data_IF_882821014187
#
_entry.id   IF_882821014187
#
_cell.length_a   1.000
_cell.length_b   1.000
_cell.length_c   1.000
_cell.angle_alpha   90.00
_cell.angle_beta   90.00
_cell.angle_gamma   90.00
#
_symmetry.space_group_name_H-M   'P 1'
#
loop_
_entity.id
_entity.type
_entity.pdbx_description
1 polymer ?
#
# COMPACT_ATOMS: atom_id res chain seq x y z
N UNK A 1 -18.44 -54.94 -33.16
CA UNK A 1 -19.42 -54.69 -34.22
C UNK A 1 -20.87 -53.68 -33.92
N UNK A 2 -21.28 -53.35 -32.53
CA UNK A 2 -22.32 -52.65 -32.38
C UNK A 2 -21.72 -51.20 -32.43
N UNK A 3 -20.49 -50.42 -31.83
CA UNK A 3 -19.62 -49.64 -31.95
C UNK A 3 -19.50 -49.04 -33.13
N UNK A 4 -19.18 -49.95 -34.29
CA UNK A 4 -19.28 -49.10 -35.73
C UNK A 4 -20.30 -48.99 -35.86
N UNK A 5 -21.28 -49.95 -36.12
CA UNK A 5 -22.68 -49.90 -36.71
C UNK A 5 -23.47 -48.71 -35.97
N UNK A 6 -23.41 -48.15 -34.53
CA UNK A 6 -24.19 -47.31 -34.20
C UNK A 6 -23.20 -46.01 -34.29
N UNK A 7 -21.72 -45.88 -35.17
CA UNK A 7 -21.46 -44.32 -35.04
C UNK A 7 -21.79 -44.54 -36.78
N UNK A 8 -21.41 -45.27 -37.59
CA UNK A 8 -21.92 -45.36 -38.91
C UNK A 8 -23.42 -44.85 -38.92
N UNK A 9 -24.20 -45.49 -38.43
CA UNK A 9 -25.97 -45.26 -37.99
C UNK A 9 -26.52 -43.48 -37.66
N UNK A 10 -25.05 -43.24 -36.51
CA UNK A 10 -24.92 -41.39 -36.48
C UNK A 10 -24.61 -40.88 -37.66
N UNK A 11 -23.24 -41.15 -38.60
CA UNK A 11 -23.15 -40.28 -39.60
C UNK A 11 -23.95 -40.09 -40.26
N UNK A 12 -25.25 -41.46 -40.95
CA UNK A 12 -25.92 -41.68 -41.63
C UNK A 12 -27.00 -40.57 -40.99
N UNK A 13 -27.49 -40.45 -40.17
CA UNK A 13 -28.65 -39.86 -39.60
C UNK A 13 -28.19 -38.24 -39.72
N UNK A 14 -27.00 -37.55 -39.67
CA UNK A 14 -26.08 -36.43 -39.49
C UNK A 14 -26.37 -36.30 -41.18
N UNK A 15 -26.09 -37.14 -41.80
CA UNK A 15 -26.23 -36.70 -43.27
C UNK A 15 -27.36 -35.96 -44.07
N UNK A 16 -28.04 -36.73 -43.94
CA UNK A 16 -30.08 -37.15 -43.61
C UNK A 16 -30.31 -35.47 -43.35
N UNK A 17 -29.50 -35.19 -41.91
CA UNK A 17 -30.49 -33.53 -41.33
C UNK A 17 -29.68 -32.18 -41.83
N UNK A 18 -28.41 -32.93 -42.67
CA UNK A 18 -27.26 -31.74 -43.41
C UNK A 18 -27.86 -31.63 -44.90
N UNK A 19 -28.65 -32.74 -45.20
CA UNK A 19 -29.25 -32.80 -46.27
C UNK A 19 -30.74 -31.82 -46.31
N UNK A 20 -31.36 -31.80 -45.11
CA UNK A 20 -32.29 -30.96 -44.81
C UNK A 20 -31.96 -29.66 -44.78
N UNK A 21 -30.81 -29.51 -43.89
CA UNK A 21 -30.45 -28.12 -43.31
C UNK A 21 -30.23 -27.39 -45.04
N UNK A 22 -29.59 -28.08 -45.88
CA UNK A 22 -28.94 -27.68 -47.13
C UNK A 22 -30.17 -27.37 -47.98
N UNK A 23 -31.37 -27.70 -48.13
CA UNK A 23 -33.00 -27.43 -48.88
C UNK A 23 -33.70 -26.33 -48.27
N UNK A 24 -32.96 -26.32 -46.86
CA UNK A 24 -33.77 -24.73 -45.92
C UNK A 24 -33.07 -23.40 -46.19
N UNK A 25 -31.62 -24.03 -46.54
CA UNK A 25 -30.56 -22.91 -46.88
C UNK A 25 -31.18 -21.55 -48.29
N UNK A 26 -30.84 -20.69 -47.99
CA UNK A 26 -31.86 -19.62 -49.34
C UNK A 26 -30.19 -19.48 -50.05
N UNK A 27 -30.21 -19.68 -51.35
CA UNK A 27 -28.97 -19.50 -52.10
C UNK A 27 -27.87 -18.17 -52.01
N UNK A 28 -27.21 -17.80 -50.85
CA UNK A 28 -26.61 -17.13 -49.92
C UNK A 28 -25.28 -17.32 -50.07
N UNK A 29 -24.45 -16.06 -50.05
CA UNK A 29 -22.78 -16.01 -49.27
C UNK A 29 -22.71 -16.67 -48.67
N UNK A 30 -24.04 -16.83 -47.06
CA UNK A 30 -23.43 -17.86 -46.03
C UNK A 30 -23.86 -19.23 -46.21
N UNK A 31 -24.50 -19.54 -47.38
CA UNK A 31 -25.09 -21.19 -47.53
C UNK A 31 -23.40 -21.49 -47.82
N UNK A 32 -22.24 -21.09 -48.72
CA UNK A 32 -21.17 -21.87 -48.39
C UNK A 32 -20.11 -21.70 -46.79
N UNK A 33 -20.63 -21.34 -46.66
CA UNK A 33 -19.79 -21.03 -44.83
C UNK A 33 -20.52 -22.15 -44.13
N UNK A 34 -21.89 -22.21 -44.23
CA UNK A 34 -22.40 -22.99 -43.50
C UNK A 34 -22.15 -24.65 -44.01
N UNK A 35 -22.10 -24.75 -45.59
CA UNK A 35 -22.09 -25.82 -46.42
C UNK A 35 -20.52 -26.44 -45.58
N UNK A 36 -19.25 -25.74 -45.45
CA UNK A 36 -17.92 -25.99 -44.46
C UNK A 36 -18.20 -25.95 -43.05
N UNK A 37 -18.69 -25.49 -42.46
CA UNK A 37 -18.83 -25.90 -40.99
C UNK A 37 -19.66 -27.40 -41.25
N UNK A 38 -20.95 -27.34 -42.07
CA UNK A 38 -21.25 -28.83 -41.90
C UNK A 38 -20.40 -29.62 -42.27
N UNK A 39 -19.45 -29.53 -43.13
CA UNK A 39 -18.48 -30.26 -43.66
C UNK A 39 -17.44 -30.62 -42.47
N UNK A 40 -17.24 -30.06 -41.99
CA UNK A 40 -15.98 -29.71 -40.78
C UNK A 40 -16.70 -30.75 -39.42
N UNK A 41 -17.74 -30.70 -39.07
CA UNK A 41 -18.71 -31.41 -38.25
C UNK A 41 -18.55 -32.91 -39.11
N UNK A 42 -19.30 -33.08 -39.95
CA UNK A 42 -18.92 -34.23 -40.35
C UNK A 42 -17.15 -34.99 -40.38
N UNK A 43 -16.46 -34.25 -40.36
CA UNK A 43 -15.08 -34.72 -40.14
C UNK A 43 -14.80 -34.85 -39.17
N UNK A 44 -14.93 -34.19 -38.13
CA UNK A 44 -15.03 -34.46 -36.80
C UNK A 44 -16.05 -35.90 -36.23
N UNK A 45 -17.39 -35.78 -36.67
CA UNK A 45 -17.61 -37.16 -36.13
C UNK A 45 -16.78 -38.67 -37.18
N UNK A 46 -16.29 -38.49 -38.05
CA UNK A 46 -15.91 -39.27 -39.21
C UNK A 46 -14.18 -39.68 -38.09
N UNK A 47 -13.74 -38.92 -37.52
CA UNK A 47 -12.13 -38.86 -36.74
C UNK A 47 -12.66 -39.41 -35.50
N UNK A 48 -13.79 -38.81 -34.65
CA UNK A 48 -14.29 -39.76 -33.69
C UNK A 48 -13.65 -40.94 -33.45
N UNK A 49 -13.86 -42.44 -34.32
CA UNK A 49 -13.41 -43.46 -33.91
C UNK A 49 -11.78 -43.07 -34.11
N UNK A 50 -11.01 -42.64 -34.91
CA UNK A 50 -9.88 -42.70 -35.20
C UNK A 50 -9.18 -42.29 -33.73
N UNK A 51 -9.73 -41.01 -33.52
CA UNK A 51 -9.01 -40.56 -31.57
C UNK A 51 -9.00 -41.82 -30.91
N UNK A 52 -10.44 -42.13 -30.77
CA UNK A 52 -10.49 -43.23 -30.13
C UNK A 52 -9.80 -44.42 -29.97
N UNK A 53 -9.27 -44.74 -31.06
CA UNK A 53 -8.00 -46.03 -31.14
C UNK A 53 -6.71 -45.40 -31.38
N UNK A 54 -6.49 -44.40 -31.04
CA UNK A 54 -5.73 -43.52 -30.74
C UNK A 54 -5.55 -42.93 -29.50
N UNK A 55 -6.55 -43.13 -28.28
CA UNK A 55 -6.62 -43.22 -27.19
C UNK A 55 -6.43 -42.04 -26.72
N UNK A 56 -6.72 -40.77 -27.74
CA UNK A 56 -6.51 -39.38 -27.65
C UNK A 56 -8.19 -38.93 -27.23
N UNK A 57 -8.28 -37.86 -25.84
CA UNK A 57 -9.11 -37.77 -25.31
C UNK A 57 -9.39 -35.95 -25.68
N UNK A 58 -10.05 -35.80 -27.17
CA UNK A 58 -9.84 -34.20 -26.93
C UNK A 58 -10.54 -33.40 -26.08
N UNK A 59 -11.41 -33.53 -25.26
CA UNK A 59 -12.02 -33.08 -23.97
C UNK A 59 -10.84 -32.69 -22.73
N UNK A 60 -10.06 -33.92 -22.82
CA UNK A 60 -9.58 -33.85 -22.00
C UNK A 60 -7.97 -32.54 -22.04
N UNK A 61 -8.07 -32.93 -23.32
CA UNK A 61 -6.76 -31.94 -24.17
C UNK A 61 -7.16 -30.51 -24.02
N UNK A 62 -8.29 -30.23 -23.89
CA UNK A 62 -8.98 -28.83 -24.19
C UNK A 62 -8.69 -28.57 -23.10
N UNK A 63 -9.66 -29.44 -21.85
CA UNK A 63 -9.80 -28.89 -20.57
C UNK A 63 -8.27 -28.25 -19.78
N UNK A 64 -7.51 -29.55 -20.27
CA UNK A 64 -6.15 -29.02 -19.30
C UNK A 64 -5.39 -27.91 -19.82
N UNK A 65 -5.77 -27.43 -21.94
CA UNK A 65 -5.01 -26.18 -22.16
C UNK A 65 -5.67 -24.93 -21.70
N UNK A 66 -7.19 -25.19 -21.54
CA UNK A 66 -8.02 -23.99 -20.91
C UNK A 66 -7.21 -23.32 -19.56
N UNK A 67 -7.22 -24.43 -18.61
CA UNK A 67 -6.28 -24.69 -16.77
C UNK A 67 -4.99 -24.16 -16.72
N UNK A 68 -4.64 -24.76 -17.80
CA UNK A 68 -3.41 -24.45 -17.88
C UNK A 68 -3.33 -22.65 -18.40
N UNK A 69 -3.82 -22.28 -19.24
CA UNK A 69 -3.93 -20.54 -19.58
C UNK A 69 -4.68 -19.79 -18.19
N UNK A 70 -5.54 -20.05 -17.52
CA UNK A 70 -5.89 -19.49 -16.39
C UNK A 70 -5.02 -19.44 -15.53
N UNK A 71 -4.25 -20.85 -14.90
CA UNK A 71 -2.92 -20.88 -13.93
C UNK A 71 -1.91 -19.69 -14.09
N UNK A 72 -1.64 -19.74 -15.50
CA UNK A 72 -0.79 -18.37 -15.92
C UNK A 72 -1.28 -17.15 -15.78
N UNK A 73 -2.23 -16.98 -15.65
CA UNK A 73 -3.02 -15.57 -15.52
C UNK A 73 -3.25 -14.94 -14.04
N UNK A 74 -3.73 -16.13 -13.16
CA UNK A 74 -3.52 -16.13 -11.81
C UNK A 74 -1.93 -15.93 -11.18
N UNK A 75 -1.17 -16.72 -11.46
CA UNK A 75 0.02 -16.54 -10.60
C UNK A 75 0.81 -14.95 -11.41
N UNK A 76 0.46 -15.03 -12.34
CA UNK A 76 1.00 -13.55 -12.95
C UNK A 76 0.60 -12.27 -12.38
N UNK A 77 -0.78 -12.42 -11.64
CA UNK A 77 -1.61 -11.26 -10.61
C UNK A 77 -0.83 -11.23 -9.49
N UNK A 78 -0.64 -12.39 -8.87
CA UNK A 78 -0.11 -12.79 -7.52
C UNK A 78 1.35 -11.98 -7.64
N UNK A 79 1.86 -12.41 -8.49
CA UNK A 79 3.59 -11.84 -8.56
C UNK A 79 3.26 -10.05 -8.07
N UNK A 80 2.57 -9.63 -9.37
CA UNK A 80 1.66 -8.66 -9.57
C UNK A 80 1.56 -7.42 -7.93
N UNK A 81 1.02 -8.49 -7.24
CA UNK A 81 0.04 -7.45 -6.29
C UNK A 81 1.40 -8.07 -4.96
N UNK A 82 2.36 -9.22 -4.74
CA UNK A 82 3.42 -9.14 -4.03
C UNK A 82 4.30 -8.26 -4.38
N UNK A 83 4.90 -8.19 -5.53
CA UNK A 83 5.63 -6.55 -6.16
C UNK A 83 5.22 -5.50 -5.49
N UNK A 84 3.79 -4.86 -5.72
CA UNK A 84 3.65 -3.92 -4.79
C UNK A 84 3.27 -3.82 -3.36
N UNK A 85 3.33 -4.80 -2.72
CA UNK A 85 2.99 -5.23 -1.49
C UNK A 85 4.25 -4.46 -0.92
N UNK A 86 5.64 -5.24 -1.88
CA UNK A 86 7.01 -5.28 -1.22
C UNK A 86 7.59 -3.51 -1.67
N UNK A 87 7.08 -2.86 -2.74
CA UNK A 87 7.05 -1.56 -2.99
C UNK A 87 6.82 -0.74 -1.66
N UNK A 88 5.55 -1.21 -1.25
CA UNK A 88 4.91 0.35 -0.42
C UNK A 88 5.36 -0.25 0.97
N UNK A 89 6.08 -1.72 1.11
CA UNK A 89 6.43 -1.82 2.44
C UNK A 89 8.26 -0.96 2.43
N UNK A 90 8.89 -1.04 1.47
CA UNK A 90 10.07 -0.69 0.94
C UNK A 90 9.72 0.76 1.30
N UNK A 91 9.16 1.57 0.76
CA UNK A 91 9.12 3.43 0.93
C UNK A 91 8.13 3.35 1.99
N UNK A 92 7.94 2.82 2.79
CA UNK A 92 7.33 3.17 4.37
C UNK A 92 8.51 3.23 5.20
N UNK A 93 9.58 2.11 5.01
CA UNK A 93 10.51 2.05 5.57
C UNK A 93 11.69 3.19 4.99
N UNK A 94 12.28 3.36 3.78
CA UNK A 94 12.83 4.61 3.36
C UNK A 94 12.09 5.87 4.23
N UNK A 95 11.15 6.04 4.40
CA UNK A 95 10.55 7.53 4.49
C UNK A 95 10.63 7.13 6.48
N UNK A 96 10.44 6.49 7.18
CA UNK A 96 10.67 5.90 8.60
C UNK A 96 12.09 6.55 8.38
N UNK A 97 13.00 5.79 8.14
CA UNK A 97 14.55 6.38 7.71
C UNK A 97 14.89 7.80 7.65
N UNK A 98 14.21 8.47 6.97
CA UNK A 98 14.14 9.81 6.44
C UNK A 98 14.06 10.44 7.81
N UNK A 99 12.85 10.54 8.06
CA UNK A 99 12.38 11.16 9.27
C UNK A 99 13.00 11.18 10.39
N UNK A 100 13.47 9.54 10.63
CA UNK A 100 14.39 9.77 11.80
C UNK A 100 15.53 10.64 11.93
N UNK A 101 16.02 10.63 10.74
CA UNK A 101 17.69 11.48 10.34
C UNK A 101 17.18 12.84 10.51
N UNK A 102 16.31 13.44 10.12
CA UNK A 102 15.91 14.55 10.29
C UNK A 102 15.94 15.33 11.74
N UNK A 103 15.14 14.13 12.21
CA UNK A 103 14.44 14.15 14.03
C UNK A 103 15.95 14.48 14.50
N UNK A 104 16.55 13.13 14.48
CA UNK A 104 18.29 13.29 14.64
C UNK A 104 19.16 14.83 14.45
N UNK A 105 19.10 15.42 13.44
CA UNK A 105 19.52 16.47 12.78
C UNK A 105 18.99 17.76 13.60
N UNK A 106 17.60 17.56 13.43
CA UNK A 106 17.00 18.76 14.41
C UNK A 106 17.45 19.18 15.95
N UNK A 107 17.21 17.91 16.58
CA UNK A 107 17.99 17.74 17.67
C UNK A 107 19.10 18.18 18.26
N UNK A 108 20.02 17.99 17.27
CA UNK A 108 21.45 18.17 17.43
C UNK A 108 21.80 19.90 16.80
N UNK A 109 20.88 20.95 16.31
CA UNK A 109 20.92 21.37 15.94
C UNK A 109 20.19 22.61 16.91
N UNK A 110 19.47 22.74 17.92
CA UNK A 110 18.98 23.16 19.06
C UNK A 110 19.60 22.78 20.33
N UNK A 111 19.53 21.18 20.45
CA UNK A 111 20.35 21.18 21.55
C UNK A 111 21.44 21.63 22.63
N UNK A 112 22.44 22.51 21.73
CA UNK A 112 23.25 23.16 22.26
C UNK A 112 22.88 25.05 22.47
N UNK A 113 21.83 25.19 21.79
CA UNK A 113 21.58 26.45 22.10
C UNK A 113 20.33 26.37 23.42
N UNK A 114 19.39 25.79 23.67
CA UNK A 114 18.72 25.30 24.53
C UNK A 114 19.29 25.11 25.87
N UNK A 115 20.22 24.39 25.87
CA UNK A 115 21.23 24.30 27.22
C UNK A 115 21.54 25.50 27.60
N UNK A 116 22.50 26.82 26.25
CA UNK A 116 23.17 27.47 27.11
C UNK A 116 21.92 28.99 27.58
N UNK A 117 20.88 28.98 26.60
CA UNK A 117 20.08 30.14 27.22
C UNK A 117 18.79 29.33 28.10
N UNK A 118 18.48 28.22 27.99
CA UNK A 118 17.19 27.92 28.45
C UNK A 118 17.49 26.99 29.97
N UNK A 119 18.71 26.32 29.67
CA UNK A 119 19.03 25.28 30.55
C UNK A 119 18.43 24.15 30.36
N UNK A 120 18.05 23.78 29.41
CA UNK A 120 16.95 22.59 28.97
C UNK A 120 17.39 21.56 27.86
N UNK A 121 16.92 20.51 27.52
CA UNK A 121 17.85 19.64 26.34
C UNK A 121 16.64 18.85 26.02
N UNK A 122 16.68 18.15 24.60
CA UNK A 122 16.06 17.86 24.26
C UNK A 122 16.34 16.53 24.08
N UNK A 123 14.89 15.84 24.91
CA UNK A 123 15.31 14.40 25.13
C UNK A 123 14.45 13.70 23.47
N UNK A 124 13.70 14.11 22.92
CA UNK A 124 12.97 13.29 21.81
C UNK A 124 12.35 14.75 20.62
N UNK A 125 12.35 14.31 19.41
CA UNK A 125 12.15 15.11 18.26
C UNK A 125 11.69 14.11 17.43
N UNK A 126 9.86 14.12 17.40
CA UNK A 126 8.97 13.44 16.45
C UNK A 126 8.56 14.55 15.40
N UNK A 127 8.52 13.69 13.96
CA UNK A 127 7.55 14.17 13.16
C UNK A 127 6.27 13.48 12.35
N UNK A 128 5.28 14.03 13.04
CA UNK A 128 4.19 13.46 12.08
C UNK A 128 3.70 14.56 10.70
N UNK A 129 3.27 12.88 9.89
CA UNK A 129 3.28 13.41 8.08
C UNK A 129 1.79 13.25 8.12
N UNK A 130 1.18 13.88 7.29
CA UNK A 130 0.14 13.62 6.56
C UNK A 130 -0.03 12.18 5.30
N UNK A 131 -0.59 10.79 5.91
CA UNK A 131 -0.75 10.36 5.09
C UNK A 131 -1.52 10.08 3.84
N UNK A 132 -0.52 10.43 2.63
CA UNK A 132 -1.08 10.53 1.02
C UNK A 132 -0.07 9.87 0.49
N UNK A 133 -0.69 9.48 -0.86
CA UNK A 133 -0.10 8.26 -1.81
C UNK A 133 1.77 8.82 -2.17
N UNK A 134 1.38 10.45 -2.50
CA UNK A 134 2.58 11.08 -3.11
C UNK A 134 2.75 12.34 -1.57
N UNK A 135 4.01 11.89 -1.10
CA UNK A 135 4.27 12.21 0.15
C UNK A 135 5.54 12.70 -0.22
N UNK A 136 5.55 13.65 -0.45
CA UNK A 136 7.09 14.69 -0.43
C UNK A 136 7.78 15.46 0.90
N UNK A 137 8.68 15.12 1.31
CA UNK A 137 9.32 15.64 2.48
C UNK A 137 10.55 16.38 2.11
N UNK A 138 10.53 17.56 2.73
CA UNK A 138 9.87 17.86 3.78
C UNK A 138 8.88 18.45 3.79
N UNK A 139 8.07 18.64 2.80
CA UNK A 139 6.59 19.83 2.78
C UNK A 139 5.56 19.23 2.94
N UNK A 140 5.37 17.70 3.39
CA UNK A 140 4.38 17.51 3.85
C UNK A 140 4.27 17.18 5.42
N UNK A 141 5.38 17.36 6.01
CA UNK A 141 5.41 17.73 7.63
C UNK A 141 4.55 18.24 7.86
N UNK A 142 3.29 17.87 8.92
CA UNK A 142 2.11 18.43 9.38
C UNK A 142 2.71 19.27 10.87
N UNK A 143 2.79 18.11 11.76
CA UNK A 143 3.98 18.57 12.94
C UNK A 143 5.23 18.26 13.48
N UNK A 144 5.43 18.87 14.06
CA UNK A 144 6.83 18.48 14.69
C UNK A 144 6.62 18.90 16.03
N UNK A 145 6.99 17.43 16.81
CA UNK A 145 6.73 17.60 18.59
C UNK A 145 7.89 17.20 19.40
N UNK A 146 7.97 18.39 20.35
CA UNK A 146 9.71 18.64 20.68
C UNK A 146 9.24 18.47 22.23
N UNK A 147 10.01 16.98 23.22
CA UNK A 147 10.14 16.80 24.25
C UNK A 147 11.03 17.46 24.71
N UNK A 148 11.21 18.48 25.65
CA UNK A 148 12.27 19.02 26.35
C UNK A 148 12.42 18.50 27.91
N UNK A 149 13.79 18.00 28.29
CA UNK A 149 13.37 18.13 29.93
C UNK A 149 14.52 18.75 30.67
N UNK A 150 14.36 19.83 31.89
CA UNK A 150 15.39 19.78 32.41
C UNK A 150 16.45 18.92 33.11
N UNK A 151 17.84 19.49 32.36
CA UNK A 151 18.64 18.28 33.73
C UNK A 151 19.03 18.57 34.45
N UNK A 152 18.55 18.61 35.82
CA UNK A 152 19.10 18.32 37.29
C UNK A 152 20.51 17.90 36.89
N UNK A 153 21.40 19.09 37.04
CA UNK A 153 22.99 18.89 37.35
C UNK A 153 23.05 18.11 38.40
N UNK A 154 23.34 16.66 38.53
CA UNK A 154 24.05 15.93 39.67
C UNK A 154 25.44 16.77 40.09
N UNK A 155 25.59 17.80 40.71
CA UNK A 155 26.72 18.25 41.42
C UNK A 155 26.08 19.39 42.36
N UNK A 156 26.52 18.79 43.54
CA UNK A 156 26.95 18.91 45.04
C UNK A 156 25.77 19.33 45.67
N UNK A 157 25.39 18.90 46.43
CA UNK A 157 24.27 19.61 47.84
C UNK A 157 24.73 20.58 48.22
N UNK A 158 24.13 21.81 48.16
CA UNK A 158 24.18 23.13 48.58
C UNK A 158 23.15 23.18 49.14
N UNK A 159 23.01 23.26 50.77
CA UNK A 159 21.76 23.93 51.28
C UNK A 159 20.70 25.39 50.84
N UNK A 160 19.75 24.94 50.31
CA UNK A 160 19.20 26.13 50.08
C UNK A 160 18.26 26.82 51.64
N UNK A 161 18.81 27.88 51.93
CA UNK A 161 17.82 28.60 52.76
C UNK A 161 16.32 29.12 52.11
N UNK A 162 15.57 28.30 52.46
CA UNK A 162 14.16 28.60 52.06
C UNK A 162 13.57 29.82 53.01
N UNK A 163 13.77 30.91 51.93
CA UNK A 163 12.84 32.12 52.30
C UNK A 163 11.82 32.13 52.01
N UNK A 164 10.75 32.12 52.36
CA UNK A 164 9.23 31.66 52.43
C UNK A 164 8.15 32.82 51.98
N UNK A 165 8.89 33.87 51.64
CA UNK A 165 8.15 35.22 51.38
C UNK A 165 7.59 35.18 49.95
N UNK A 166 7.55 34.49 48.72
CA UNK A 166 6.98 34.81 47.89
C UNK A 166 6.35 33.70 46.96
N UNK A 167 4.78 33.57 46.88
CA UNK A 167 4.58 32.04 46.00
C UNK A 167 4.80 32.15 44.86
N UNK A 168 5.59 30.58 43.79
CA UNK A 168 6.25 30.31 43.27
C UNK A 168 5.23 29.58 42.41
N UNK A 169 4.42 30.65 41.47
CA UNK A 169 3.83 29.80 39.98
C UNK A 169 2.57 30.54 40.04
N UNK A 170 2.66 31.42 39.08
CA UNK A 170 1.75 31.67 38.23
C UNK A 170 1.42 31.37 36.68
N UNK A 171 0.26 30.76 36.20
CA UNK A 171 -0.15 30.10 34.95
C UNK A 171 0.25 30.54 33.76
N UNK A 172 0.62 32.53 34.37
CA UNK A 172 1.20 33.35 33.27
C UNK A 172 2.50 33.18 32.17
N UNK A 173 3.48 32.61 33.87
CA UNK A 173 4.65 32.52 33.26
C UNK A 173 5.50 31.47 32.45
N UNK A 174 4.78 30.58 32.49
CA UNK A 174 4.25 29.19 31.88
C UNK A 174 3.84 28.81 30.14
N UNK A 175 2.98 29.72 29.87
CA UNK A 175 2.28 30.56 28.37
C UNK A 175 3.81 31.42 27.59
N UNK A 176 4.11 32.10 28.88
CA UNK A 176 5.27 33.39 28.30
C UNK A 176 6.35 32.02 27.98
N UNK A 177 6.62 30.84 28.58
CA UNK A 177 7.98 30.44 27.81
C UNK A 177 7.53 29.44 27.21
N UNK A 178 6.64 29.00 27.50
CA UNK A 178 6.12 28.51 25.48
C UNK A 178 5.98 28.89 24.33
N UNK A 179 5.66 30.24 24.20
CA UNK A 179 5.69 30.75 23.68
C UNK A 179 7.04 31.35 22.75
N UNK A 180 7.83 31.61 23.78
CA UNK A 180 9.16 31.37 23.86
C UNK A 180 10.43 31.00 22.97
N UNK A 181 9.94 29.41 23.27
CA UNK A 181 10.27 28.04 22.93
C UNK A 181 9.78 27.69 21.74
N UNK A 182 8.49 27.91 21.12
CA UNK A 182 8.09 28.25 20.39
C UNK A 182 8.63 29.25 18.83
N UNK A 183 8.79 30.33 18.92
CA UNK A 183 9.22 30.77 18.36
C UNK A 183 10.94 31.19 18.07
N UNK A 184 11.37 30.63 19.14
CA UNK A 184 12.90 30.35 18.75
C UNK A 184 13.30 29.19 17.60
N UNK A 185 12.43 27.50 18.30
CA UNK A 185 12.65 26.52 17.77
C UNK A 185 12.09 26.75 15.89
N UNK A 186 10.69 27.73 15.62
CA UNK A 186 10.44 28.17 14.57
C UNK A 186 11.70 28.64 13.96
N UNK A 187 12.19 29.88 13.95
CA UNK A 187 12.92 30.55 13.68
C UNK A 187 14.12 29.83 13.64
N UNK A 188 15.20 28.93 13.91
CA UNK A 188 15.83 27.82 14.05
C UNK A 188 15.62 27.16 12.72
N UNK A 189 14.55 26.32 12.95
CA UNK A 189 14.12 24.81 11.84
C UNK A 189 13.59 26.00 10.55
N UNK A 190 13.03 27.21 10.34
CA UNK A 190 12.28 27.83 9.65
C UNK A 190 11.14 27.24 8.81
N UNK A 191 10.33 27.03 10.11
CA UNK A 191 8.95 26.06 10.15
C UNK A 191 7.90 26.64 10.87
N UNK A 192 6.66 27.03 10.66
CA UNK A 192 5.99 28.05 10.77
C UNK A 192 5.58 27.26 12.33
N UNK A 193 5.34 28.46 13.16
CA UNK A 193 5.44 28.41 14.49
C UNK A 193 4.03 27.66 14.80
N UNK A 194 2.76 27.30 13.74
CA UNK A 194 1.60 26.77 14.17
C UNK A 194 1.91 25.03 13.54
N UNK A 195 3.05 24.55 13.78
CA UNK A 195 3.32 23.51 12.91
C UNK A 195 4.07 22.82 14.23
N UNK A 196 4.83 23.68 14.76
CA UNK A 196 5.66 23.17 16.42
C UNK A 196 4.69 22.89 17.80
N UNK A 197 4.87 21.59 18.08
CA UNK A 197 4.64 21.56 19.64
C UNK A 197 5.31 21.17 20.69
N UNK A 198 5.43 21.50 21.47
CA UNK A 198 6.60 21.60 22.47
C UNK A 198 5.98 21.24 23.61
N UNK A 199 6.46 19.80 24.27
CA UNK A 199 6.00 19.55 25.90
C UNK A 199 7.30 19.47 26.63
N UNK A 200 7.14 20.10 27.76
CA UNK A 200 8.34 20.55 28.65
C UNK A 200 7.99 19.11 29.85
N UNK A 201 8.93 17.94 29.86
CA UNK A 201 8.60 16.93 30.71
C UNK A 201 8.86 17.48 32.63
N UNK A 202 7.47 16.95 33.23
CA UNK A 202 7.70 18.13 34.78
C UNK A 202 6.85 18.99 34.88
N UNK A 203 6.32 19.45 34.06
CA UNK A 203 5.18 20.37 33.55
C UNK A 203 3.76 20.03 33.11
N UNK A 204 2.85 19.27 33.28
CA UNK A 204 1.20 19.22 32.55
C UNK A 204 1.05 20.72 32.39
N UNK A 205 1.42 20.64 30.83
CA UNK A 205 0.89 21.92 30.28
C UNK A 205 -0.98 20.75 29.73
N UNK A 206 -1.51 21.67 30.16
CA UNK A 206 -3.00 20.91 29.98
C UNK A 206 -3.21 21.69 27.96
N UNK A 207 -3.73 20.24 27.30
CA UNK A 207 -3.71 20.09 25.84
C UNK A 207 -4.87 20.80 25.54
N UNK A 208 -4.45 21.85 25.31
CA UNK A 208 -5.35 23.20 24.46
C UNK A 208 -5.02 23.33 22.99
N UNK A 209 -5.00 22.17 22.45
CA UNK A 209 -5.46 22.04 20.98
C UNK A 209 -5.92 21.01 20.26
N UNK A 210 -6.73 20.92 20.69
CA UNK A 210 -8.12 20.05 19.74
C UNK A 210 -8.76 21.20 19.52
N UNK A 211 -8.52 21.92 18.64
CA UNK A 211 -9.41 21.89 17.69
C UNK A 211 -8.74 22.62 15.95
#
# INVERSE_FOLDING_TARGET
>A
MQFVTEWITNILIFILFATIIDFLLPSSNMQKYVKMAVGLILLLLMLSPILQLLSIHPDRLVASAISSLSEKGNEQEMIKNEMEMKKKEIQASQRAYILEQMAVQMKKQVDGELMKEYGLSVEDVSLQIKEKEDLQIPRDIETIEVVLSQKETSKGIEPVVIDTSKPVHSPDSDLQLEKELRTFLASKWEVDENKIAVLVKGREWGDARAH
#
